data_IF_260161058216
#
_entry.id   IF_260161058216
#
_cell.length_a   1.000
_cell.length_b   1.000
_cell.length_c   1.000
_cell.angle_alpha   90.00
_cell.angle_beta   90.00
_cell.angle_gamma   90.00
#
_symmetry.space_group_name_H-M   'P 1'
#
loop_
_entity.id
_entity.type
_entity.pdbx_description
1 polymer ?
#
# COMPACT_ATOMS: atom_id res chain seq x y z
N UNK A 1 32.11 17.47 -28.23
CA UNK A 1 32.50 17.77 -27.09
C UNK A 1 32.03 18.87 -26.25
N UNK A 2 32.32 20.01 -26.68
CA UNK A 2 31.41 21.48 -25.62
C UNK A 2 30.33 21.36 -25.48
N UNK A 3 29.53 21.15 -26.62
CA UNK A 3 27.95 20.37 -26.50
C UNK A 3 27.85 19.59 -25.44
N UNK A 4 28.07 18.54 -25.68
CA UNK A 4 28.17 17.50 -24.61
C UNK A 4 28.52 17.99 -23.08
N UNK A 5 29.49 18.32 -22.81
CA UNK A 5 29.82 19.27 -21.21
C UNK A 5 28.56 20.27 -20.81
N UNK A 6 27.91 20.90 -21.99
CA UNK A 6 26.99 22.16 -22.03
C UNK A 6 25.90 20.90 -21.46
N UNK A 7 24.90 19.75 -22.05
CA UNK A 7 24.26 19.16 -22.03
C UNK A 7 24.14 18.88 -20.17
N UNK A 8 25.56 18.17 -19.81
CA UNK A 8 25.51 17.39 -18.70
C UNK A 8 25.67 18.64 -17.56
N UNK A 9 25.73 19.83 -17.50
CA UNK A 9 26.13 20.56 -17.13
C UNK A 9 24.29 21.48 -16.49
N UNK A 10 23.75 21.71 -17.58
CA UNK A 10 22.23 21.75 -17.78
C UNK A 10 21.35 20.87 -16.94
N UNK A 11 21.70 19.48 -16.91
CA UNK A 11 21.08 18.46 -16.17
C UNK A 11 21.64 18.49 -14.85
N UNK A 12 22.36 18.90 -14.84
CA UNK A 12 23.06 18.54 -13.01
C UNK A 12 22.45 20.18 -12.65
N UNK A 13 22.31 21.19 -13.07
CA UNK A 13 21.67 22.57 -12.69
C UNK A 13 19.88 22.21 -12.10
N UNK A 14 19.05 21.17 -13.45
CA UNK A 14 18.21 20.74 -12.83
C UNK A 14 17.87 19.77 -11.64
N UNK A 15 19.18 18.67 -11.50
CA UNK A 15 19.13 18.03 -10.51
C UNK A 15 19.12 19.05 -9.43
N UNK A 16 20.11 19.72 -9.35
CA UNK A 16 20.24 21.07 -8.17
C UNK A 16 19.60 21.83 -7.87
N UNK A 17 18.43 22.27 -8.88
CA UNK A 17 17.07 22.71 -8.28
C UNK A 17 16.16 21.78 -7.74
N UNK A 18 15.69 20.84 -8.32
CA UNK A 18 15.14 19.52 -7.85
C UNK A 18 15.41 19.26 -6.48
N UNK A 19 16.80 18.97 -5.90
CA UNK A 19 17.20 19.10 -4.41
C UNK A 19 16.92 19.98 -4.01
N UNK A 20 17.07 21.19 -4.13
CA UNK A 20 16.56 22.25 -3.56
C UNK A 20 15.10 22.73 -3.32
N UNK A 21 14.28 22.23 -3.71
CA UNK A 21 12.76 22.25 -3.78
C UNK A 21 12.22 20.68 -3.28
N UNK A 22 12.82 19.56 -2.85
CA UNK A 22 12.89 18.45 -2.37
C UNK A 22 13.21 18.95 -0.56
N UNK A 23 11.59 18.58 0.03
CA UNK A 23 12.50 18.35 1.90
C UNK A 23 12.60 16.78 2.16
N UNK A 24 13.69 16.46 2.35
CA UNK A 24 14.08 15.37 3.14
C UNK A 24 12.96 15.33 4.56
N UNK A 25 13.14 15.98 5.01
CA UNK A 25 12.50 16.14 6.41
C UNK A 25 10.90 15.86 6.42
N UNK A 26 10.53 16.77 5.45
CA UNK A 26 9.13 16.54 4.87
C UNK A 26 8.62 14.75 4.38
N UNK A 27 9.65 14.63 3.59
CA UNK A 27 9.41 12.94 3.43
C UNK A 27 9.70 11.79 4.47
N UNK A 28 10.73 12.10 5.19
CA UNK A 28 11.14 10.80 6.08
C UNK A 28 10.59 11.07 7.68
N UNK A 29 10.17 12.40 8.08
CA UNK A 29 9.42 12.86 9.40
C UNK A 29 8.31 13.84 9.11
N UNK A 30 7.91 14.64 8.07
CA UNK A 30 6.49 15.20 7.58
C UNK A 30 5.49 14.35 7.28
N UNK A 31 4.63 14.95 6.62
CA UNK A 31 3.22 14.89 6.04
C UNK A 31 3.94 14.09 4.26
N UNK A 32 3.45 12.63 4.64
CA UNK A 32 3.52 11.82 3.53
C UNK A 32 3.25 12.10 1.95
N UNK A 33 1.81 12.92 2.04
CA UNK A 33 0.85 13.70 1.08
C UNK A 33 2.26 14.77 0.22
N UNK A 34 2.35 15.87 1.09
CA UNK A 34 3.45 17.03 0.79
C UNK A 34 4.40 16.15 -0.15
N UNK A 35 5.34 15.62 0.67
CA UNK A 35 6.47 15.03 0.19
C UNK A 35 6.57 13.83 -1.10
N UNK A 36 5.46 13.31 -0.84
CA UNK A 36 4.95 12.93 -2.62
C UNK A 36 5.08 13.48 -3.32
N UNK A 37 4.11 14.58 -3.18
CA UNK A 37 3.89 15.27 -4.44
C UNK A 37 4.98 16.24 -4.89
N UNK A 38 6.55 16.36 -3.54
CA UNK A 38 7.72 17.25 -4.21
C UNK A 38 8.67 16.04 -4.96
N UNK A 39 8.10 14.76 -4.59
CA UNK A 39 8.96 13.57 -5.71
C UNK A 39 8.42 13.86 -6.98
N UNK A 40 7.07 13.67 -7.10
CA UNK A 40 6.34 13.56 -8.58
C UNK A 40 6.95 14.84 -9.32
N UNK A 41 6.22 15.82 -8.71
CA UNK A 41 6.85 17.12 -9.24
C UNK A 41 8.57 17.15 -9.94
N UNK A 42 9.42 16.90 -9.05
CA UNK A 42 10.54 16.72 -9.32
C UNK A 42 10.94 15.20 -10.42
N UNK A 43 9.95 14.63 -10.56
CA UNK A 43 10.41 13.32 -11.60
C UNK A 43 9.60 14.24 -12.98
N UNK A 44 8.49 14.57 -12.55
CA UNK A 44 8.10 15.10 -14.44
C UNK A 44 9.00 16.42 -14.71
N UNK A 45 9.61 17.07 -13.83
CA UNK A 45 10.82 18.05 -14.00
C UNK A 45 11.64 17.46 -14.83
N UNK A 46 12.34 16.51 -14.55
CA UNK A 46 13.24 15.39 -15.29
C UNK A 46 13.39 15.18 -16.36
N UNK A 47 11.87 14.30 -16.16
CA UNK A 47 11.48 13.22 -17.58
C UNK A 47 11.35 14.71 -18.63
N UNK A 48 10.17 16.16 -18.54
CA UNK A 48 10.33 17.28 -19.73
C UNK A 48 11.76 17.51 -20.07
N UNK A 49 12.43 17.74 -19.41
CA UNK A 49 14.25 17.80 -19.36
C UNK A 49 14.63 16.68 -20.46
N UNK A 50 14.16 15.18 -19.98
CA UNK A 50 14.81 14.24 -20.84
C UNK A 50 14.39 14.30 -22.40
N UNK A 51 12.43 14.42 -22.47
CA UNK A 51 11.53 14.45 -23.41
C UNK A 51 12.19 15.93 -24.66
N UNK A 52 12.50 16.93 -24.07
CA UNK A 52 12.95 17.79 -24.63
C UNK A 52 14.54 17.90 -25.18
N UNK A 53 15.25 17.34 -24.88
CA UNK A 53 16.57 16.31 -24.67
C UNK A 53 16.26 15.39 -26.35
N UNK A 54 15.60 14.53 -26.34
CA UNK A 54 15.27 13.50 -26.94
C UNK A 54 14.58 14.61 -28.48
N UNK A 55 13.81 14.76 -28.62
CA UNK A 55 12.86 15.62 -29.41
C UNK A 55 14.55 16.47 -30.69
N UNK A 56 15.05 17.29 -29.27
CA UNK A 56 15.86 18.39 -29.90
C UNK A 56 17.42 17.38 -30.76
N UNK A 57 17.48 16.08 -29.73
CA UNK A 57 18.62 15.11 -30.83
C UNK A 57 18.09 14.28 -32.07
N UNK A 58 16.55 14.44 -32.07
CA UNK A 58 16.10 13.51 -33.23
C UNK A 58 15.87 14.51 -34.55
N UNK A 59 15.74 15.90 -34.19
CA UNK A 59 15.66 17.00 -35.32
C UNK A 59 17.27 17.05 -35.61
N UNK A 60 18.56 17.43 -35.12
CA UNK A 60 19.38 17.13 -35.18
C UNK A 60 19.97 15.87 -36.11
N UNK A 61 19.63 14.98 -35.89
CA UNK A 61 19.48 13.90 -36.64
C UNK A 61 19.21 13.89 -38.18
N UNK A 62 18.70 15.06 -38.24
CA UNK A 62 17.73 15.09 -39.90
C UNK A 62 18.95 15.87 -40.28
N UNK A 63 20.16 16.31 -39.48
CA UNK A 63 20.84 17.47 -40.10
C UNK A 63 22.01 16.87 -41.17
N UNK A 64 22.80 17.68 -41.79
CA UNK A 64 23.97 17.21 -43.19
C UNK A 64 25.24 17.01 -41.93
N UNK A 65 24.89 17.79 -40.86
CA UNK A 65 26.24 17.22 -39.66
C UNK A 65 25.69 17.71 -38.34
N UNK A 66 25.23 16.49 -37.75
CA UNK A 66 24.48 15.89 -36.59
C UNK A 66 25.61 16.15 -35.24
N UNK A 67 25.39 17.05 -34.49
CA UNK A 67 26.02 17.17 -33.52
C UNK A 67 25.95 17.01 -32.45
N UNK A 68 24.61 16.91 -31.55
CA UNK A 68 23.73 16.79 -30.61
C UNK A 68 23.28 15.03 -30.20
N UNK A 69 22.52 14.59 -32.03
CA UNK A 69 22.38 12.77 -31.63
C UNK A 69 23.47 11.80 -31.50
N UNK A 70 24.60 12.69 -31.86
CA UNK A 70 25.85 11.27 -31.75
C UNK A 70 26.68 12.02 -30.19
N UNK A 71 25.49 12.44 -29.39
CA UNK A 71 26.38 12.61 -27.73
C UNK A 71 25.29 11.15 -27.35
N UNK A 72 26.37 10.55 -26.78
CA UNK A 72 25.92 9.66 -25.66
C UNK A 72 24.62 9.69 -25.23
N UNK A 73 23.60 9.11 -24.59
CA UNK A 73 22.78 9.37 -23.82
C UNK A 73 23.36 9.47 -22.25
N UNK A 74 24.55 9.03 -22.13
CA UNK A 74 25.49 9.37 -21.03
C UNK A 74 25.52 10.84 -20.52
N UNK A 75 24.77 11.48 -21.52
CA UNK A 75 25.27 13.11 -21.29
C UNK A 75 24.28 13.45 -20.09
N UNK A 76 23.01 12.91 -20.00
CA UNK A 76 21.77 12.88 -18.96
C UNK A 76 21.82 11.54 -18.05
N UNK A 77 22.82 10.66 -17.93
CA UNK A 77 22.61 9.58 -17.30
C UNK A 77 21.80 9.76 -15.58
N UNK A 78 23.19 10.78 -15.03
CA UNK A 78 22.56 11.39 -13.94
C UNK A 78 21.13 12.04 -13.35
N UNK A 79 20.20 12.15 -14.22
CA UNK A 79 19.16 12.34 -14.62
C UNK A 79 17.91 11.40 -14.33
N UNK A 80 18.28 9.95 -14.80
CA UNK A 80 18.00 9.03 -14.65
C UNK A 80 18.13 8.52 -13.56
N UNK A 81 19.33 8.57 -12.76
CA UNK A 81 20.01 8.03 -11.37
C UNK A 81 19.32 9.20 -10.89
N UNK A 82 18.78 10.28 -10.83
CA UNK A 82 18.42 11.30 -9.94
C UNK A 82 16.49 10.78 -9.95
N UNK A 83 15.62 10.55 -10.91
CA UNK A 83 14.45 10.22 -10.86
C UNK A 83 14.47 8.54 -10.26
N UNK A 84 15.16 8.04 -10.61
CA UNK A 84 15.38 6.40 -9.67
C UNK A 84 15.45 6.77 -8.57
N UNK A 85 16.36 8.03 -7.37
CA UNK A 85 16.49 7.93 -6.38
C UNK A 85 15.08 8.55 -5.71
N UNK A 86 14.07 9.38 -7.04
CA UNK A 86 13.31 10.36 -6.48
C UNK A 86 11.94 8.83 -6.37
N UNK A 87 11.92 7.89 -7.09
CA UNK A 87 10.73 6.60 -6.79
C UNK A 87 11.68 5.89 -5.96
N UNK A 88 12.95 5.54 -5.50
CA UNK A 88 13.04 4.57 -4.42
C UNK A 88 12.30 5.79 -2.85
N UNK A 89 12.73 6.83 -2.89
CA UNK A 89 12.03 7.50 -1.51
C UNK A 89 10.27 7.83 -1.78
N UNK A 90 9.43 7.56 -2.59
CA UNK A 90 8.55 7.65 -3.18
C UNK A 90 8.14 6.32 -2.28
N UNK A 91 8.50 5.24 -3.09
CA UNK A 91 8.32 3.41 -2.54
C UNK A 91 8.40 3.59 -0.61
N UNK A 92 9.86 4.34 -0.07
CA UNK A 92 9.96 4.21 1.19
C UNK A 92 8.87 5.60 1.89
N UNK A 93 8.24 6.10 1.33
CA UNK A 93 7.14 7.14 1.88
C UNK A 93 5.91 6.16 1.88
N UNK A 94 5.90 5.36 0.61
CA UNK A 94 4.19 4.51 0.89
C UNK A 94 4.35 3.64 1.84
N UNK A 95 5.65 3.00 1.91
CA UNK A 95 5.75 2.21 2.92
C UNK A 95 5.54 2.59 4.91
N UNK A 96 6.24 4.16 4.83
CA UNK A 96 5.48 4.77 5.75
C UNK A 96 4.36 4.87 6.40
N UNK A 97 4.03 5.24 5.16
CA UNK A 97 2.28 5.62 5.14
C UNK A 97 1.57 4.59 6.06
N UNK A 98 1.81 3.21 5.66
CA UNK A 98 1.46 2.05 6.01
C UNK A 98 1.15 1.45 7.31
N UNK A 99 3.24 1.79 7.84
CA UNK A 99 3.53 1.15 8.94
C UNK A 99 3.72 2.27 10.17
N UNK A 100 3.59 3.45 9.97
CA UNK A 100 4.34 4.86 10.58
C UNK A 100 3.20 5.74 11.32
N UNK A 101 2.61 5.88 10.05
CA UNK A 101 1.54 7.32 10.15
C UNK A 101 0.18 7.06 10.31
N UNK A 102 -0.11 6.01 10.60
CA UNK A 102 -1.53 5.64 11.00
C UNK A 102 -1.85 5.14 12.62
N UNK A 103 -2.45 6.28 13.65
CA UNK A 103 -2.33 6.34 14.67
C UNK A 103 -3.41 5.73 14.81
N UNK A 104 -4.20 4.97 14.31
CA UNK A 104 -5.69 4.24 14.13
C UNK A 104 -5.49 3.00 14.45
N UNK A 105 -4.55 2.37 15.22
CA UNK A 105 -4.89 0.86 15.41
C UNK A 105 -6.05 1.16 15.69
N UNK A 106 -6.94 0.54 15.72
CA UNK A 106 -8.33 0.21 15.82
C UNK A 106 -7.97 -1.14 16.27
N UNK A 107 -8.55 -1.28 18.45
CA UNK A 107 -8.26 -2.35 18.64
C UNK A 107 -8.71 -3.48 18.10
N UNK A 108 -7.97 -4.60 17.79
CA UNK A 108 -7.85 -5.94 16.98
C UNK A 108 -9.15 -6.58 17.95
N UNK A 109 -10.00 -6.76 17.54
CA UNK A 109 -11.47 -7.41 18.55
C UNK A 109 -10.70 -8.93 18.90
N UNK A 110 -11.42 -9.39 19.63
CA UNK A 110 -11.53 -11.15 20.05
C UNK A 110 -10.54 -11.60 21.24
N UNK A 111 -10.49 -12.57 21.81
CA UNK A 111 -10.25 -12.77 22.91
C UNK A 111 -7.97 -12.76 22.64
N UNK A 112 -7.71 -12.72 21.63
CA UNK A 112 -6.26 -12.76 21.52
C UNK A 112 -5.91 -11.23 20.99
N UNK A 113 -7.13 -10.47 20.86
CA UNK A 113 -6.96 -9.11 20.50
C UNK A 113 -5.24 -8.57 20.71
N UNK A 114 -5.25 -8.24 21.86
CA UNK A 114 -4.18 -8.18 22.63
C UNK A 114 -3.04 -8.29 22.16
N UNK A 115 -2.75 -9.61 21.80
CA UNK A 115 -1.63 -10.20 21.54
C UNK A 115 -0.71 -9.70 19.89
N UNK A 116 -2.31 -9.98 19.49
CA UNK A 116 -2.07 -9.32 18.45
C UNK A 116 -1.30 -7.97 18.37
N UNK A 117 -2.11 -7.16 19.02
CA UNK A 117 -2.09 -5.49 18.78
C UNK A 117 -0.05 -5.63 19.22
N UNK A 118 0.16 -6.10 20.34
CA UNK A 118 1.26 -6.55 20.73
C UNK A 118 2.31 -7.19 19.45
N UNK A 119 2.08 -8.05 18.40
CA UNK A 119 3.05 -8.12 17.40
C UNK A 119 2.70 -7.21 16.74
N UNK A 120 1.68 -6.55 16.27
CA UNK A 120 1.89 -5.09 15.45
C UNK A 120 2.70 -4.33 16.50
N UNK A 121 2.55 -3.88 17.20
CA UNK A 121 3.70 -2.77 17.88
C UNK A 121 4.71 -3.11 17.64
N UNK A 122 5.43 -4.43 17.58
CA UNK A 122 6.75 -4.71 17.02
C UNK A 122 7.01 -4.54 15.75
N UNK A 123 6.14 -4.99 15.05
CA UNK A 123 6.49 -4.66 13.20
C UNK A 123 6.85 -3.50 13.31
N UNK A 124 5.76 -2.40 14.03
CA UNK A 124 6.12 -0.35 14.36
C UNK A 124 7.67 -0.65 14.50
N UNK A 125 7.93 -0.86 15.67
CA UNK A 125 9.21 -0.45 16.01
C UNK A 125 10.17 -1.23 14.79
N UNK A 126 10.08 -2.36 14.73
CA UNK A 126 11.13 -2.86 13.23
C UNK A 126 11.06 -1.76 12.29
N UNK A 127 9.91 -1.42 12.09
CA UNK A 127 9.81 -0.42 10.64
C UNK A 127 10.84 0.98 10.98
N UNK A 128 10.16 1.33 12.24
CA UNK A 128 11.06 2.58 12.39
C UNK A 128 12.67 2.51 13.03
N UNK A 129 12.82 1.89 13.07
CA UNK A 129 14.26 1.55 12.91
C UNK A 129 14.95 1.53 11.56
N UNK A 130 14.26 0.16 10.56
CA UNK A 130 14.58 1.08 8.83
C UNK A 130 14.69 2.29 8.76
N UNK A 131 13.34 2.84 9.10
CA UNK A 131 13.47 4.47 8.93
C UNK A 131 14.70 5.31 9.25
N UNK A 132 14.99 5.11 11.01
CA UNK A 132 16.31 5.33 11.11
C UNK A 132 17.53 5.37 10.24
N UNK A 133 17.75 3.93 10.18
CA UNK A 133 18.76 3.96 9.04
C UNK A 133 18.95 4.67 7.91
N UNK A 134 17.63 4.81 7.53
CA UNK A 134 17.64 5.21 6.04
C UNK A 134 17.99 7.49 6.39
N UNK A 135 17.26 7.74 7.70
CA UNK A 135 18.27 9.37 8.15
C UNK A 135 19.39 9.29 8.29
N UNK A 136 19.74 8.58 8.51
CA UNK A 136 21.00 8.01 8.68
C UNK A 136 21.90 8.62 7.65
N UNK A 137 21.74 8.40 6.68
CA UNK A 137 21.98 8.92 5.37
C UNK A 137 21.63 9.85 4.03
N UNK A 138 20.73 10.62 4.74
CA UNK A 138 20.08 11.40 4.14
C UNK A 138 20.60 12.07 2.56
N UNK A 139 21.99 12.23 3.37
CA UNK A 139 22.58 12.83 2.32
C UNK A 139 23.01 12.74 1.39
N UNK A 140 23.39 11.31 1.33
CA UNK A 140 23.53 9.71 0.78
C UNK A 140 22.38 9.56 -0.50
N UNK A 141 21.21 9.98 -0.36
CA UNK A 141 19.99 9.61 -0.75
C UNK A 141 19.85 10.20 -2.43
N UNK A 142 19.77 11.53 -2.29
CA UNK A 142 19.72 11.99 -3.81
C UNK A 142 20.68 12.63 -4.31
N UNK A 143 22.10 12.27 -3.50
CA UNK A 143 23.65 12.10 -4.54
C UNK A 143 23.48 11.12 -5.96
N UNK A 144 23.54 11.20 -6.89
CA UNK A 144 23.65 11.31 -8.21
C UNK A 144 25.30 10.03 -8.35
N UNK A 145 26.19 11.30 -7.87
CA UNK A 145 27.39 11.03 -8.00
C UNK A 145 28.52 9.81 -7.28
N UNK A 146 27.47 9.01 -6.43
CA UNK A 146 28.04 7.87 -5.70
C UNK A 146 27.16 6.53 -5.51
N UNK A 147 27.50 5.74 -5.48
CA UNK A 147 26.86 4.34 -6.07
C UNK A 147 26.26 3.76 -4.04
N UNK A 148 26.49 4.81 -3.25
CA UNK A 148 26.31 4.19 -1.69
C UNK A 148 25.12 3.96 -1.37
N UNK A 149 24.31 4.75 -2.36
CA UNK A 149 22.40 4.22 -1.67
C UNK A 149 22.29 3.30 -2.92
N UNK A 150 22.83 2.81 -3.92
CA UNK A 150 22.35 1.61 -4.83
C UNK A 150 22.54 -0.09 -4.31
N UNK A 151 23.37 0.32 -3.63
CA UNK A 151 23.77 -0.91 -2.36
C UNK A 151 22.10 -1.11 -1.06
N UNK A 152 22.47 -0.12 -0.98
CA UNK A 152 21.04 0.17 0.52
C UNK A 152 20.15 -0.33 0.08
N UNK A 153 19.43 0.90 -0.88
CA UNK A 153 18.47 0.76 -1.21
C UNK A 153 17.86 -0.95 -1.27
N UNK A 154 18.40 -1.43 -2.01
CA UNK A 154 18.40 -2.92 -2.28
C UNK A 154 18.43 -3.73 -0.65
N UNK A 155 19.21 -3.70 0.25
CA UNK A 155 19.20 -3.86 1.59
C UNK A 155 17.95 -3.26 2.22
N UNK A 156 17.26 -1.84 2.44
CA UNK A 156 16.09 -1.69 3.11
C UNK A 156 14.59 -2.06 2.11
N UNK A 157 14.67 -2.35 0.87
CA UNK A 157 13.88 -3.11 0.54
C UNK A 157 13.68 -4.10 0.86
N UNK A 158 14.82 -5.45 1.02
CA UNK A 158 14.41 -6.93 1.74
C UNK A 158 13.99 -6.26 3.02
N UNK A 159 14.55 -5.10 4.13
CA UNK A 159 14.40 -5.46 5.03
C UNK A 159 12.22 -4.67 4.96
N UNK A 160 11.76 -3.78 4.26
CA UNK A 160 10.71 -3.94 4.09
C UNK A 160 9.90 -5.00 4.10
N UNK A 161 10.76 -5.90 2.52
CA UNK A 161 9.45 -7.38 2.59
C UNK A 161 9.42 -7.89 3.57
N UNK A 162 10.28 -8.00 4.70
CA UNK A 162 10.29 -8.80 5.90
C UNK A 162 8.98 -7.92 6.57
N UNK A 163 9.37 -7.16 6.83
CA UNK A 163 7.83 -6.18 7.68
C UNK A 163 6.79 -6.71 6.58
N UNK A 164 6.54 -6.87 5.37
CA UNK A 164 5.31 -7.06 4.76
C UNK A 164 5.30 -8.45 4.75
N UNK A 165 6.11 -9.50 4.95
CA UNK A 165 5.96 -10.87 5.64
C UNK A 165 5.80 -10.89 7.00
N UNK A 166 5.88 -10.36 8.03
CA UNK A 166 5.50 -10.25 9.00
C UNK A 166 3.61 -10.01 9.25
N UNK A 167 3.35 -8.83 8.50
CA UNK A 167 2.35 -8.62 8.48
C UNK A 167 1.56 -9.65 8.19
N UNK A 168 1.52 -9.98 7.16
CA UNK A 168 0.94 -10.88 6.48
C UNK A 168 0.80 -12.32 7.23
N UNK A 169 1.68 -12.58 8.07
CA UNK A 169 1.66 -14.10 8.77
C UNK A 169 0.71 -12.95 10.24
N UNK A 170 0.92 -12.18 10.35
CA UNK A 170 -0.36 -11.58 11.29
C UNK A 170 -1.56 -11.58 11.05
N UNK A 171 -1.97 -11.14 9.67
CA UNK A 171 -2.97 -11.27 8.88
C UNK A 171 -3.91 -12.33 8.94
N UNK A 172 -2.51 -13.69 8.58
CA UNK A 172 -2.93 -15.32 8.45
C UNK A 172 -3.58 -15.49 9.98
N UNK A 173 -2.76 -15.17 11.23
CA UNK A 173 -3.12 -15.45 12.75
C UNK A 173 -4.49 -14.90 12.83
N UNK A 174 -5.01 -13.57 12.51
CA UNK A 174 -5.97 -12.76 13.11
C UNK A 174 -7.22 -14.05 12.68
N UNK A 175 -7.15 -14.11 11.43
CA UNK A 175 -8.16 -14.70 10.24
C UNK A 175 -8.36 -16.08 10.48
N UNK A 176 -7.69 -17.07 11.65
CA UNK A 176 -7.61 -18.27 11.93
C UNK A 176 -8.74 -18.26 13.47
N UNK A 177 -9.21 -17.16 14.01
CA UNK A 177 -9.90 -16.79 15.09
C UNK A 177 -10.90 -16.72 14.52
N UNK A 178 -11.30 -16.01 13.48
CA UNK A 178 -12.68 -15.78 12.77
C UNK A 178 -13.49 -16.56 12.66
N UNK A 179 -14.39 -16.40 13.10
CA UNK A 179 -15.97 -17.84 13.63
C UNK A 179 -17.31 -17.11 12.67
N UNK A 180 -17.31 -16.06 12.63
CA UNK A 180 -18.85 -15.86 12.15
C UNK A 180 -18.27 -14.24 11.18
N UNK A 181 -19.46 -13.63 10.07
CA UNK A 181 -19.34 -12.78 9.45
C UNK A 181 -18.94 -11.53 10.21
N UNK A 182 -19.71 -11.25 11.36
CA UNK A 182 -19.31 -10.03 12.04
C UNK A 182 -17.53 -10.02 12.42
N UNK A 183 -17.26 -10.90 12.85
CA UNK A 183 -15.57 -10.75 13.37
C UNK A 183 -14.95 -10.81 12.45
N UNK A 184 -15.05 -11.66 10.89
CA UNK A 184 -14.63 -11.05 9.76
C UNK A 184 -14.37 -10.12 9.15
N UNK A 185 -15.52 -9.12 9.28
CA UNK A 185 -15.66 -7.72 8.88
C UNK A 185 -14.83 -7.02 9.35
N UNK A 186 -14.72 -6.93 11.00
CA UNK A 186 -14.24 -6.25 11.79
C UNK A 186 -12.77 -6.58 11.69
N UNK A 187 -11.74 -7.94 12.10
CA UNK A 187 -10.75 -8.32 11.16
C UNK A 187 -10.27 -7.77 9.85
N UNK A 188 -11.23 -7.76 8.58
CA UNK A 188 -10.65 -6.94 7.67
C UNK A 188 -10.76 -5.10 7.72
N UNK A 189 -11.47 -4.65 8.50
CA UNK A 189 -11.55 -3.76 8.71
C UNK A 189 -10.06 -3.14 9.51
N UNK A 190 -10.66 -3.96 10.36
CA UNK A 190 -8.69 -3.38 11.25
C UNK A 190 -7.51 -3.53 10.28
N UNK A 191 -7.62 -4.58 9.11
CA UNK A 191 -6.17 -4.39 8.61
C UNK A 191 -6.53 -3.79 7.09
N UNK A 192 -7.53 -2.88 7.02
CA UNK A 192 -8.07 -1.95 5.61
C UNK A 192 -6.75 -1.13 5.48
N UNK A 193 -5.97 -0.69 5.81
CA UNK A 193 -4.47 0.35 5.44
C UNK A 193 -3.78 -0.53 4.83
N UNK A 194 -3.49 -1.99 4.95
CA UNK A 194 -2.61 -2.69 4.34
C UNK A 194 -3.18 -2.92 2.57
N UNK A 195 -4.10 -2.92 2.44
CA UNK A 195 -5.07 -3.13 1.14
C UNK A 195 -4.01 -2.23 -0.24
N UNK A 196 -3.64 -1.36 0.49
CA UNK A 196 -2.58 -0.28 -0.50
C UNK A 196 -1.52 -1.04 -0.69
N UNK A 197 -1.42 -2.33 -0.30
CA UNK A 197 0.15 -2.85 -0.65
C UNK A 197 -0.54 -3.77 -1.42
N UNK A 198 0.05 -3.86 -2.27
CA UNK A 198 -0.78 -5.09 -3.68
C UNK A 198 -0.04 -6.60 -3.06
N UNK A 199 1.13 -6.58 -2.25
CA UNK A 199 1.28 -8.09 -1.59
C UNK A 199 0.42 -8.35 -0.88
N UNK A 200 0.26 -7.66 0.04
CA UNK A 200 -1.13 -8.08 1.55
C UNK A 200 -2.20 -7.88 0.22
N UNK A 201 -2.81 -7.32 -0.42
CA UNK A 201 -3.65 -6.56 -0.86
C UNK A 201 -4.97 -8.54 -1.51
N UNK A 202 -4.06 -9.37 -2.13
CA UNK A 202 -4.09 -10.42 -2.00
C UNK A 202 -4.92 -11.54 -0.99
N UNK A 203 -4.14 -11.14 -0.21
CA UNK A 203 -4.29 -12.03 1.29
C UNK A 203 -5.54 -11.61 1.62
N UNK A 204 -5.27 -10.43 1.74
CA UNK A 204 -6.91 -9.86 2.01
C UNK A 204 -8.52 -9.80 1.54
N UNK A 205 -7.95 -9.90 0.06
CA UNK A 205 -8.94 -9.83 -0.32
C UNK A 205 -9.48 -11.98 -0.64
N UNK A 206 -8.48 -12.74 -0.43
CA UNK A 206 -8.71 -13.92 -0.11
C UNK A 206 -9.72 -14.55 0.64
N UNK A 207 -9.21 -13.30 2.39
CA UNK A 207 -10.27 -13.32 3.50
C UNK A 207 -11.70 -13.11 2.87
N UNK A 208 -11.56 -11.87 2.38
CA UNK A 208 -12.88 -11.25 1.81
C UNK A 208 -13.70 -12.52 1.41
N UNK A 209 -13.00 -13.41 0.77
CA UNK A 209 -13.82 -14.60 0.65
C UNK A 209 -14.27 -15.24 1.13
N UNK A 210 -13.77 -15.63 2.16
CA UNK A 210 -13.73 -16.73 3.43
C UNK A 210 -15.10 -15.67 3.82
N UNK A 211 -14.71 -14.57 4.50
CA UNK A 211 -16.24 -14.19 4.93
C UNK A 211 -17.52 -14.21 4.54
N UNK A 212 -17.61 -13.77 2.86
CA UNK A 212 -18.57 -14.39 2.16
C UNK A 212 -19.15 -15.83 2.50
N UNK A 213 -17.67 -17.02 2.27
CA UNK A 213 -18.34 -18.32 2.63
C UNK A 213 -18.57 -18.54 3.74
N UNK A 214 -18.52 -17.73 4.71
CA UNK A 214 -19.31 -18.42 6.05
C UNK A 214 -20.44 -17.91 6.56
N UNK A 215 -20.82 -16.48 5.65
CA UNK A 215 -22.34 -16.24 5.05
C UNK A 215 -22.83 -17.24 4.63
N UNK A 216 -22.61 -18.49 3.12
CA UNK A 216 -23.13 -18.76 2.85
C UNK A 216 -23.27 -20.17 3.54
N UNK A 217 -22.56 -20.80 4.21
CA UNK A 217 -22.40 -21.95 5.29
C UNK A 217 -23.21 -21.62 5.80
N UNK A 218 -23.45 -20.46 6.79
CA UNK A 218 -25.22 -20.12 7.56
C UNK A 218 -26.70 -20.11 7.06
N UNK A 219 -26.45 -19.60 5.64
CA UNK A 219 -27.53 -19.63 5.06
C UNK A 219 -27.89 -21.44 4.83
N UNK A 220 -27.24 -22.24 4.20
CA UNK A 220 -27.56 -23.35 3.81
C UNK A 220 -27.65 -24.30 5.47
N UNK A 221 -26.90 -23.83 6.50
CA UNK A 221 -27.36 -24.59 7.79
C UNK A 221 -28.74 -24.14 8.37
N UNK A 222 -28.89 -22.44 7.84
CA UNK A 222 -30.26 -22.15 8.07
C UNK A 222 -31.24 -22.99 7.49
N UNK A 223 -31.56 -22.87 5.91
CA UNK A 223 -32.34 -23.78 5.55
C UNK A 223 -32.89 -25.35 6.23
N UNK A 224 -31.63 -26.39 6.76
CA UNK A 224 -31.49 -27.21 7.36
C UNK A 224 -32.30 -27.22 8.58
N UNK A 225 -32.07 -26.12 9.10
CA UNK A 225 -32.92 -25.82 10.32
C UNK A 225 -33.93 -25.66 10.68
N UNK A 226 -34.74 -24.71 9.68
CA UNK A 226 -36.05 -24.69 9.77
C UNK A 226 -37.04 -26.40 9.44
N UNK A 227 -36.17 -26.83 8.79
CA UNK A 227 -37.08 -28.57 8.32
C UNK A 227 -37.24 -29.22 9.87
N UNK A 228 -36.56 -29.17 10.93
CA UNK A 228 -36.42 -29.74 12.72
C UNK A 228 -36.63 -29.24 13.23
N UNK A 229 -37.17 -27.64 13.26
CA UNK A 229 -37.25 -26.82 14.91
C UNK A 229 -37.86 -27.54 15.95
N UNK A 230 -37.36 -27.07 17.41
CA UNK A 230 -38.15 -27.40 18.43
C UNK A 230 -38.47 -26.10 19.05
N UNK A 231 -39.87 -26.29 19.61
CA UNK A 231 -40.45 -24.87 20.11
C UNK A 231 -40.08 -25.15 21.38
N UNK A 232 -40.48 -23.63 21.89
CA UNK A 232 -40.27 -23.43 23.64
C UNK A 232 -41.63 -23.69 23.89
N UNK A 233 -41.56 -24.14 24.81
CA UNK A 233 -42.94 -25.44 25.60
C UNK A 233 -44.38 -24.43 25.68
N UNK A 234 -44.13 -22.80 25.85
CA UNK A 234 -44.66 -21.80 26.27
C UNK A 234 -45.51 -20.89 25.00
N UNK A 235 -44.86 -21.73 23.53
CA UNK A 235 -45.58 -21.03 22.15
C UNK A 235 -46.33 -21.86 21.21
N UNK A 236 -47.55 -21.76 20.96
CA UNK A 236 -48.19 -22.81 19.87
C UNK A 236 -47.40 -22.94 18.79
N UNK A 237 -47.17 -24.02 18.51
CA UNK A 237 -46.22 -24.28 17.03
C UNK A 237 -46.13 -23.31 16.02
N UNK A 238 -47.33 -22.74 15.15
CA UNK A 238 -47.05 -22.04 14.71
C UNK A 238 -46.89 -20.93 14.69
N UNK A 239 -46.89 -20.13 15.89
CA UNK A 239 -46.20 -19.12 16.34
C UNK A 239 -45.07 -19.13 16.94
N UNK A 240 -44.55 -19.88 17.13
CA UNK A 240 -43.31 -20.37 17.37
C UNK A 240 -42.32 -20.53 16.44
N UNK A 241 -42.69 -21.32 15.20
CA UNK A 241 -42.49 -21.18 14.11
C UNK A 241 -42.23 -19.93 13.53
N UNK A 242 -42.98 -18.85 13.35
CA UNK A 242 -43.43 -17.55 12.65
C UNK A 242 -42.42 -16.91 13.76
N UNK A 243 -42.35 -16.79 14.87
CA UNK A 243 -41.05 -15.92 15.71
C UNK A 243 -39.55 -16.41 14.86
N UNK A 244 -39.15 -17.84 15.08
CA UNK A 244 -38.16 -18.21 15.03
C UNK A 244 -37.43 -17.90 13.38
N UNK A 245 -38.33 -17.67 12.66
CA UNK A 245 -38.04 -17.73 11.37
C UNK A 245 -37.87 -16.23 11.06
N UNK A 246 -38.97 -15.28 11.35
CA UNK A 246 -38.85 -13.67 11.69
C UNK A 246 -37.29 -13.43 12.02
N UNK A 247 -36.76 -13.84 13.26
CA UNK A 247 -35.74 -13.64 13.98
C UNK A 247 -34.70 -13.75 12.90
N UNK A 248 -34.74 -14.94 12.37
CA UNK A 248 -33.47 -15.55 11.60
C UNK A 248 -33.28 -15.11 10.17
N UNK A 249 -34.82 -14.09 9.32
CA UNK A 249 -34.61 -14.01 8.75
C UNK A 249 -34.39 -12.37 8.58
N UNK A 250 -34.45 -11.36 9.90
CA UNK A 250 -33.82 -10.50 10.18
C UNK A 250 -32.53 -10.56 10.75
N UNK A 251 -32.09 -11.57 11.09
CA UNK A 251 -30.26 -11.53 11.47
C UNK A 251 -29.32 -11.53 10.24
N UNK A 252 -29.88 -12.59 9.41
CA UNK A 252 -29.09 -13.01 7.80
C UNK A 252 -29.67 -11.65 6.97
N UNK A 253 -30.61 -10.91 7.01
CA UNK A 253 -30.41 -9.71 6.70
C UNK A 253 -29.68 -8.67 6.74
N UNK A 254 -29.70 -8.90 8.53
CA UNK A 254 -28.60 -7.64 9.02
C UNK A 254 -26.95 -7.70 8.50
N UNK A 255 -26.49 -9.24 8.40
CA UNK A 255 -24.75 -10.19 7.85
C UNK A 255 -25.05 -9.50 6.20
N UNK A 256 -26.01 -9.70 5.72
CA UNK A 256 -26.03 -9.20 4.26
C UNK A 256 -26.05 -7.52 4.28
N UNK A 257 -26.44 -6.81 4.46
CA UNK A 257 -26.41 -5.55 4.54
C UNK A 257 -24.69 -5.29 5.20
N UNK A 258 -24.67 -5.88 6.30
CA UNK A 258 -22.99 -4.95 6.53
C UNK A 258 -22.44 -5.90 5.12
N UNK A 259 -21.96 -6.94 4.72
CA UNK A 259 -21.36 -7.34 3.51
C UNK A 259 -21.29 -7.05 2.91
N UNK A 260 -22.26 -6.16 2.27
CA UNK A 260 -22.85 -4.99 1.51
C UNK A 260 -22.12 -3.91 1.17
N UNK A 261 -21.64 -3.09 2.24
CA UNK A 261 -21.38 -1.97 3.11
C UNK A 261 -19.89 -1.94 2.60
N UNK A 262 -19.64 -3.42 3.40
CA UNK A 262 -17.84 -3.60 3.21
C UNK A 262 -17.49 -3.74 2.18
N UNK A 263 -18.38 -4.58 1.34
CA UNK A 263 -18.07 -4.50 -0.68
C UNK A 263 -17.38 -3.29 -1.08
N UNK A 264 -17.72 -2.17 -0.74
CA UNK A 264 -17.20 -0.80 -1.16
C UNK A 264 -15.61 -0.52 -0.76
N UNK A 265 -15.25 -1.60 0.34
CA UNK A 265 -14.01 -1.91 0.50
C UNK A 265 -12.82 -2.44 -0.56
N UNK A 266 -13.01 -3.46 -1.18
CA UNK A 266 -12.35 -3.91 -2.17
C UNK A 266 -12.05 -3.30 -3.53
N UNK A 267 -13.49 -2.33 -3.74
CA UNK A 267 -13.35 -2.08 -4.88
C UNK A 267 -13.76 -2.63 -6.46
N UNK A 268 -14.93 -3.77 -5.88
CA UNK A 268 -15.94 -4.57 -6.09
C UNK A 268 -17.27 -3.64 -6.68
N UNK A 269 -17.45 -2.63 -6.33
CA UNK A 269 -18.83 -1.95 -6.67
C UNK A 269 -18.53 -1.55 -8.27
N UNK A 270 -17.70 -2.21 -9.32
CA UNK A 270 -18.32 -2.17 -10.88
C UNK A 270 -18.23 -3.47 -11.24
N UNK A 271 -18.42 -4.30 -10.33
CA UNK A 271 -19.20 -5.90 -11.11
C UNK A 271 -20.18 -6.18 -11.19
N UNK A 272 -21.08 -5.04 -11.74
CA UNK A 272 -22.64 -5.04 -12.08
C UNK A 272 -22.71 -5.22 -13.22
#
# INVERSE_FOLDING_TARGET
DKISILCRALGTQIIEQCKKYIDLNTILEGDTSNGKLMLENSICCCEKFINIFDRISQMDSLSEQPVISIINKSAYCHVDIFIQRCEDLMEISDARFVYNTCKEVKMIGGARGSIHEAQYKKIESLFSAILENVKEMRDSILDVTTNTWLNKIVEIRCQIQDIDNMVNNLILEIFKDVQNVEEGIEAIYAMKRFVTRKYLQKTLHHYWMIVWKIFEDELESSSVTMQNSVYHSAMTKHAGCAMILRSKSEYLGNQLNMLIDASDWFGDSNIQ
#
